data_IF_329285354732
#
_entry.id   IF_329285354732
#
_cell.length_a   1.000
_cell.length_b   1.000
_cell.length_c   1.000
_cell.angle_alpha   90.00
_cell.angle_beta   90.00
_cell.angle_gamma   90.00
#
_symmetry.space_group_name_H-M   'P 1'
#
loop_
_entity.id
_entity.type
_entity.pdbx_description
1 polymer ?
#
# COMPACT_ATOMS: atom_id res chain seq x y z
N UNK A 1 -28.78 18.61 -70.37
CA UNK A 1 -27.98 19.42 -69.37
C UNK A 1 -27.83 18.45 -68.27
N UNK A 2 -26.28 17.88 -68.21
CA UNK A 2 -26.03 17.31 -67.18
C UNK A 2 -25.37 17.98 -66.19
N UNK A 3 -26.18 17.66 -64.73
CA UNK A 3 -25.40 18.30 -63.86
C UNK A 3 -25.59 16.68 -62.79
N UNK A 4 -24.13 16.20 -62.69
CA UNK A 4 -23.96 14.99 -61.82
C UNK A 4 -23.29 15.83 -60.49
N UNK A 5 -23.88 15.83 -59.17
CA UNK A 5 -23.72 15.79 -57.84
C UNK A 5 -22.54 14.92 -57.35
N UNK A 6 -21.82 14.47 -57.25
CA UNK A 6 -20.48 13.71 -56.68
C UNK A 6 -20.75 14.21 -55.06
N UNK A 7 -21.43 13.59 -54.23
CA UNK A 7 -21.23 13.54 -52.89
C UNK A 7 -19.60 12.89 -52.15
N UNK A 8 -19.08 13.58 -52.00
CA UNK A 8 -17.71 13.23 -51.21
C UNK A 8 -18.19 13.06 -49.90
N UNK A 9 -17.97 11.57 -49.74
CA UNK A 9 -18.23 11.01 -47.96
C UNK A 9 -16.37 11.34 -47.21
N UNK A 10 -16.55 12.40 -46.96
CA UNK A 10 -15.02 12.25 -46.17
C UNK A 10 -15.49 10.98 -44.95
N UNK A 11 -14.82 10.06 -45.20
CA UNK A 11 -14.58 8.64 -44.07
C UNK A 11 -13.31 9.70 -43.15
N UNK A 12 -14.38 10.23 -41.90
CA UNK A 12 -13.25 10.73 -41.15
C UNK A 12 -13.24 9.31 -40.13
N UNK A 13 -11.84 8.50 -40.47
CA UNK A 13 -11.28 7.78 -39.55
C UNK A 13 -11.17 8.53 -37.79
N UNK A 14 -11.86 8.46 -37.12
CA UNK A 14 -11.90 9.13 -35.65
C UNK A 14 -10.97 7.86 -35.06
N UNK A 15 -9.29 8.36 -35.16
CA UNK A 15 -8.70 8.17 -34.59
C UNK A 15 -8.92 7.33 -32.80
N UNK A 16 -9.35 6.03 -32.73
CA UNK A 16 -9.46 5.71 -31.29
C UNK A 16 -8.61 6.41 -30.11
N UNK A 17 -8.92 7.10 -29.35
CA UNK A 17 -7.73 7.35 -28.33
C UNK A 17 -7.82 6.54 -27.63
N UNK A 18 -6.45 6.07 -26.55
CA UNK A 18 -6.33 4.39 -26.09
C UNK A 18 -6.91 5.10 -25.15
N UNK A 19 -7.34 3.57 -24.01
CA UNK A 19 -8.18 4.26 -22.75
C UNK A 19 -7.58 4.11 -22.11
N UNK A 20 -7.78 4.66 -20.75
CA UNK A 20 -7.09 5.33 -19.86
C UNK A 20 -6.00 4.23 -19.27
N UNK A 21 -6.97 3.14 -19.30
CA UNK A 21 -6.42 2.25 -18.64
C UNK A 21 -5.19 1.29 -19.61
N UNK A 22 -5.29 1.14 -20.88
CA UNK A 22 -4.11 1.32 -21.54
C UNK A 22 -3.22 2.00 -21.55
N UNK A 23 -3.02 3.35 -21.15
CA UNK A 23 -1.87 4.50 -20.76
C UNK A 23 -1.25 4.17 -19.19
N UNK A 24 -1.92 4.25 -18.49
CA UNK A 24 -1.63 3.35 -17.62
C UNK A 24 -0.98 1.91 -17.30
N UNK A 25 -1.12 0.87 -18.18
CA UNK A 25 -0.69 -0.06 -18.15
C UNK A 25 0.88 0.04 -18.84
N UNK A 26 1.02 1.23 -19.76
CA UNK A 26 1.71 1.44 -20.36
C UNK A 26 2.68 2.08 -19.64
N UNK A 27 3.02 2.82 -18.98
CA UNK A 27 3.55 3.29 -17.84
C UNK A 27 3.99 2.48 -16.58
N UNK A 28 3.53 2.33 -16.36
CA UNK A 28 3.56 0.87 -15.08
C UNK A 28 4.13 -0.50 -16.06
N UNK A 29 4.23 -0.19 -16.99
CA UNK A 29 5.25 -1.25 -17.63
C UNK A 29 6.62 -1.10 -18.09
N UNK A 30 7.06 0.02 -18.11
CA UNK A 30 8.22 0.98 -17.88
C UNK A 30 8.41 1.10 -16.03
N UNK A 31 7.44 1.53 -15.07
CA UNK A 31 7.93 1.27 -13.96
C UNK A 31 8.30 -0.35 -13.90
N UNK A 32 7.51 -1.49 -14.20
CA UNK A 32 7.94 -2.87 -13.58
C UNK A 32 9.59 -3.01 -14.14
N UNK A 33 10.13 -2.43 -15.69
CA UNK A 33 11.00 -3.30 -15.80
C UNK A 33 12.08 -2.32 -15.01
N UNK A 34 12.11 -0.92 -15.07
CA UNK A 34 12.98 -0.09 -14.06
C UNK A 34 13.46 -0.95 -12.62
N UNK A 35 12.09 -1.31 -12.32
CA UNK A 35 12.40 -2.40 -10.54
C UNK A 35 12.62 -3.27 -11.07
N UNK A 36 12.43 -3.66 -11.53
CA UNK A 36 13.08 -5.51 -12.23
C UNK A 36 14.64 -5.15 -12.33
N UNK A 37 14.69 -4.07 -13.29
CA UNK A 37 16.38 -4.34 -13.28
C UNK A 37 17.44 -3.72 -11.97
N UNK A 38 16.58 -2.80 -11.04
CA UNK A 38 17.13 -2.43 -9.92
C UNK A 38 17.08 -3.67 -8.88
N UNK A 39 16.50 -4.65 -9.18
CA UNK A 39 16.30 -5.43 -8.04
C UNK A 39 18.29 -6.11 -7.64
N UNK A 40 18.70 -6.66 -8.73
CA UNK A 40 19.79 -7.39 -8.40
C UNK A 40 20.99 -6.55 -7.52
N UNK A 41 20.45 -4.79 -7.44
CA UNK A 41 21.63 -4.07 -6.60
C UNK A 41 20.62 -3.93 -5.23
N UNK A 42 19.15 -4.02 -5.51
CA UNK A 42 18.46 -3.69 -4.22
C UNK A 42 18.03 -5.17 -2.83
N UNK A 43 18.81 -6.13 -3.40
CA UNK A 43 19.12 -7.22 -2.05
C UNK A 43 20.63 -7.62 -1.94
N UNK A 44 21.80 -7.26 -3.06
CA UNK A 44 23.15 -7.29 -2.99
C UNK A 44 23.62 -5.80 -2.60
N UNK A 45 23.55 -5.53 -1.00
CA UNK A 45 24.32 -4.76 -0.69
C UNK A 45 25.89 -4.31 -1.18
N UNK A 46 26.59 -4.73 -1.21
CA UNK A 46 27.71 -4.90 -2.07
C UNK A 46 28.11 -4.12 -3.10
N UNK A 47 27.02 -5.12 -3.76
CA UNK A 47 26.60 -4.63 -5.35
C UNK A 47 26.14 -3.06 -5.81
N UNK A 48 25.11 -3.00 -4.78
CA UNK A 48 24.69 -1.45 -4.85
C UNK A 48 25.83 -0.30 -3.90
N UNK A 49 26.36 -0.76 -3.45
CA UNK A 49 27.44 0.42 -2.50
C UNK A 49 28.81 0.45 -3.30
N UNK A 50 28.93 -0.41 -4.20
CA UNK A 50 30.29 -0.60 -5.15
C UNK A 50 29.84 0.87 -6.19
N UNK A 51 31.02 1.38 -6.24
CA UNK A 51 30.97 2.84 -7.10
C UNK A 51 30.38 2.82 -8.19
N UNK A 52 31.17 1.72 -8.87
CA UNK A 52 31.29 1.02 -10.08
C UNK A 52 29.91 1.18 -10.88
N UNK A 53 28.54 0.65 -9.60
CA UNK A 53 27.27 0.25 -10.12
C UNK A 53 26.58 1.98 -10.03
N UNK A 54 27.39 2.94 -9.62
CA UNK A 54 26.53 4.00 -8.95
C UNK A 54 25.76 4.85 -10.20
N UNK A 55 26.65 4.96 -10.85
CA UNK A 55 25.61 5.99 -12.84
C UNK A 55 24.60 4.80 -13.27
N UNK A 56 24.60 3.63 -13.41
CA UNK A 56 23.65 2.42 -14.10
C UNK A 56 22.62 2.34 -12.71
N UNK A 57 22.62 2.68 -11.31
CA UNK A 57 21.34 2.83 -10.08
C UNK A 57 21.35 3.74 -10.23
N UNK A 58 21.67 5.10 -10.12
CA UNK A 58 21.07 6.20 -10.17
C UNK A 58 20.42 6.29 -10.95
N UNK A 59 20.66 5.95 -12.57
CA UNK A 59 20.20 5.96 -13.96
C UNK A 59 18.48 5.11 -13.77
N UNK A 60 18.62 4.17 -12.81
CA UNK A 60 17.18 3.05 -12.82
C UNK A 60 16.37 3.90 -11.83
N UNK A 61 16.81 4.80 -10.78
CA UNK A 61 16.17 5.24 -9.46
C UNK A 61 15.59 6.47 -10.86
N UNK A 62 16.26 7.30 -11.63
CA UNK A 62 15.64 8.52 -12.22
C UNK A 62 14.63 7.93 -13.10
N UNK A 63 15.27 6.91 -14.12
CA UNK A 63 13.94 6.35 -14.80
C UNK A 63 12.70 6.00 -13.92
N UNK A 64 12.83 5.11 -13.51
CA UNK A 64 11.50 4.81 -12.05
C UNK A 64 10.52 6.07 -11.79
N UNK A 65 11.54 7.16 -11.19
CA UNK A 65 11.08 8.43 -10.64
C UNK A 65 10.26 9.17 -11.95
N UNK A 66 10.77 9.03 -13.05
CA UNK A 66 10.22 9.73 -13.99
C UNK A 66 8.78 9.20 -14.83
N UNK A 67 8.75 7.63 -14.44
CA UNK A 67 7.84 7.52 -14.88
C UNK A 67 6.73 7.21 -13.91
N UNK A 68 7.01 7.41 -12.73
CA UNK A 68 5.44 7.21 -11.56
C UNK A 68 5.05 9.08 -11.90
N UNK A 69 6.16 10.29 -12.07
CA UNK A 69 5.73 11.39 -12.63
C UNK A 69 4.83 11.33 -13.50
N UNK A 70 5.61 10.33 -14.55
CA UNK A 70 4.47 10.11 -15.76
C UNK A 70 2.87 10.06 -15.28
N UNK A 71 2.64 9.25 -14.50
CA UNK A 71 1.41 8.58 -14.06
C UNK A 71 0.81 9.64 -13.16
N UNK A 72 1.57 11.00 -12.68
CA UNK A 72 1.16 11.55 -11.72
C UNK A 72 0.13 12.77 -12.82
N UNK A 73 0.38 12.76 -13.88
CA UNK A 73 -0.02 13.70 -15.10
C UNK A 73 -0.99 13.56 -15.64
N UNK A 74 -1.54 12.03 -15.34
CA UNK A 74 -3.06 11.79 -15.76
C UNK A 74 -4.22 12.56 -15.17
N UNK A 75 -5.23 12.89 -16.06
CA UNK A 75 -6.31 13.29 -15.77
C UNK A 75 -6.89 12.85 -14.15
N UNK A 76 -7.52 14.13 -13.46
CA UNK A 76 -7.81 13.65 -11.99
C UNK A 76 -8.91 12.29 -12.41
N UNK A 77 -9.80 12.72 -13.07
CA UNK A 77 -10.96 11.62 -12.88
C UNK A 77 -10.01 10.25 -13.42
N UNK A 78 -9.40 9.92 -13.58
CA UNK A 78 -8.16 8.57 -13.66
C UNK A 78 -7.24 8.22 -12.62
N UNK A 79 -7.20 9.19 -11.64
CA UNK A 79 -6.84 9.49 -10.39
C UNK A 79 -7.58 9.07 -9.16
N UNK A 80 -8.66 9.22 -9.19
CA UNK A 80 -9.92 8.96 -8.61
C UNK A 80 -10.02 7.81 -7.68
N UNK A 81 -9.36 7.28 -7.84
CA UNK A 81 -9.06 5.84 -6.53
C UNK A 81 -8.58 6.65 -5.47
N UNK A 82 -8.93 6.59 -4.12
CA UNK A 82 -8.62 7.52 -3.24
C UNK A 82 -6.91 6.88 -2.66
N UNK A 83 -5.97 7.60 -2.14
CA UNK A 83 -5.28 7.38 -1.84
C UNK A 83 -4.22 7.36 -3.30
N UNK A 84 -4.61 7.05 -4.39
CA UNK A 84 -3.59 6.78 -5.54
C UNK A 84 -2.70 7.71 -5.65
N UNK A 85 -3.54 9.13 -5.81
CA UNK A 85 -2.20 10.03 -5.80
C UNK A 85 -1.29 10.24 -4.91
N UNK A 86 -1.70 10.43 -3.75
CA UNK A 86 -0.73 10.44 -2.79
C UNK A 86 0.32 9.16 -2.59
N UNK A 87 -0.20 8.35 -2.40
CA UNK A 87 0.74 6.87 -2.50
C UNK A 87 1.88 7.32 -4.04
N UNK A 88 1.23 7.69 -5.05
CA UNK A 88 2.35 8.15 -6.39
C UNK A 88 3.13 9.33 -5.60
N UNK A 89 2.95 10.08 -4.88
CA UNK A 89 3.70 11.36 -4.48
C UNK A 89 4.66 10.62 -3.31
N UNK A 90 4.44 10.23 -2.52
CA UNK A 90 5.19 9.52 -1.28
C UNK A 90 6.39 8.79 -2.30
N UNK A 91 6.04 7.68 -3.06
CA UNK A 91 6.84 6.68 -3.87
C UNK A 91 8.32 7.79 -4.56
N UNK A 92 7.88 9.19 -5.27
CA UNK A 92 8.06 9.59 -6.20
C UNK A 92 9.01 10.55 -5.04
N UNK A 93 8.74 11.40 -3.84
CA UNK A 93 9.83 11.39 -2.89
C UNK A 93 10.15 11.02 -2.40
N UNK A 94 10.21 9.29 -1.97
CA UNK A 94 11.24 8.18 -1.46
C UNK A 94 12.60 8.16 -2.88
N UNK A 95 12.09 8.00 -4.28
CA UNK A 95 12.91 7.80 -5.00
C UNK A 95 13.92 8.80 -5.18
N UNK A 96 12.97 10.33 -5.22
CA UNK A 96 14.21 11.58 -4.99
C UNK A 96 14.59 11.68 -4.44
N UNK A 97 14.17 11.01 -2.89
CA UNK A 97 15.01 11.59 -1.83
C UNK A 97 16.26 10.35 -2.24
N UNK A 98 16.10 9.12 -2.27
CA UNK A 98 17.46 8.11 -2.46
C UNK A 98 18.13 8.21 -3.62
N UNK A 99 17.71 8.43 -4.44
CA UNK A 99 18.94 9.36 -5.72
C UNK A 99 19.53 10.66 -5.63
N UNK A 100 18.97 11.80 -4.27
CA UNK A 100 19.53 12.48 -3.89
C UNK A 100 21.16 11.79 -2.99
N UNK A 101 20.25 11.26 -2.18
CA UNK A 101 20.93 10.53 -0.86
C UNK A 101 22.48 9.90 -1.44
N UNK A 102 22.24 8.94 -2.79
CA UNK A 102 22.79 8.49 -3.34
C UNK A 102 24.08 9.13 -3.79
N UNK A 103 24.12 10.27 -4.48
CA UNK A 103 24.79 11.30 -5.01
C UNK A 103 26.06 11.80 -3.56
N UNK A 104 24.97 11.80 -2.44
CA UNK A 104 25.78 12.45 -1.32
C UNK A 104 26.78 11.24 -1.10
N UNK A 105 26.96 10.12 -1.52
CA UNK A 105 27.23 9.09 -1.05
C UNK A 105 27.02 8.32 -0.09
N UNK A 106 25.84 8.77 0.56
CA UNK A 106 24.90 7.98 1.64
C UNK A 106 24.24 6.91 1.19
N UNK A 107 24.89 5.84 1.02
CA UNK A 107 24.77 5.05 0.38
C UNK A 107 23.38 3.84 0.77
N UNK A 108 24.25 3.48 2.15
CA UNK A 108 23.04 2.34 3.06
C UNK A 108 21.90 3.21 2.86
N UNK A 109 21.67 4.51 3.85
CA UNK A 109 20.76 5.18 3.71
C UNK A 109 19.11 5.21 1.95
N UNK A 110 20.58 5.39 1.13
CA UNK A 110 19.71 5.17 0.22
C UNK A 110 19.20 3.67 -0.29
N UNK A 111 19.64 2.81 0.17
CA UNK A 111 19.10 1.72 0.00
C UNK A 111 18.47 1.16 0.77
N UNK A 112 18.34 1.46 2.17
CA UNK A 112 16.96 1.22 2.75
C UNK A 112 16.00 2.16 2.05
N UNK A 113 15.80 3.15 1.70
CA UNK A 113 14.87 3.77 1.53
C UNK A 113 14.32 3.15 0.22
N UNK A 114 14.89 2.49 -1.03
CA UNK A 114 14.51 2.21 -2.01
C UNK A 114 14.04 0.53 -1.54
N UNK A 115 14.41 -0.11 -0.74
CA UNK A 115 13.72 -1.37 -0.38
C UNK A 115 12.51 -0.98 0.47
N UNK A 116 12.43 0.11 0.80
CA UNK A 116 10.76 0.48 1.56
C UNK A 116 10.49 1.14 -0.08
N UNK A 117 10.23 1.59 -1.17
CA UNK A 117 9.47 1.31 -2.13
C UNK A 117 8.93 0.60 -2.43
N UNK A 118 9.95 -0.86 -2.41
CA UNK A 118 9.15 -2.13 -2.81
C UNK A 118 7.82 -2.55 -1.88
N UNK A 119 8.23 -2.35 -0.68
CA UNK A 119 6.69 -2.39 0.33
C UNK A 119 5.46 -1.43 -0.09
N UNK A 120 5.76 -0.29 -0.67
CA UNK A 120 4.63 1.09 -0.72
C UNK A 120 4.00 -0.28 -2.10
N UNK A 121 4.88 -0.63 -2.89
CA UNK A 121 4.39 -0.88 -4.15
C UNK A 121 3.43 -2.01 -4.06
N UNK A 122 3.60 -2.87 -2.97
CA UNK A 122 2.95 -3.79 -2.49
C UNK A 122 1.40 -3.69 -1.96
N UNK A 123 1.57 -2.56 -0.55
CA UNK A 123 0.74 -1.64 0.05
C UNK A 123 -0.16 -1.09 -1.10
N UNK A 124 0.01 -0.48 -2.33
CA UNK A 124 -0.69 -0.08 -3.19
C UNK A 124 -1.24 -1.28 -3.99
N UNK A 125 -0.91 -2.60 -4.68
CA UNK A 125 -0.80 -3.07 -5.22
C UNK A 125 -2.10 -4.05 -4.52
N UNK A 126 -1.74 -4.13 -3.46
CA UNK A 126 -2.82 -5.22 -2.78
C UNK A 126 -4.14 -4.34 -1.88
N UNK A 127 -4.41 -3.15 -2.58
CA UNK A 127 -5.25 -2.25 -1.98
C UNK A 127 -6.13 -1.78 -3.25
N UNK A 128 -5.05 -1.43 -4.52
CA UNK A 128 -6.53 -1.09 -5.65
C UNK A 128 -6.50 -2.14 -6.94
N UNK A 129 -8.09 -2.43 -7.04
CA UNK A 129 -7.69 -3.79 -7.91
C UNK A 129 -7.70 -3.39 -9.51
N UNK A 130 -6.59 -3.68 -9.89
CA UNK A 130 -6.44 -3.60 -11.20
C UNK A 130 -6.41 -4.65 -12.21
N UNK A 131 -6.70 -4.89 -13.26
CA UNK A 131 -6.34 -5.93 -14.05
C UNK A 131 -5.07 -6.58 -14.21
N UNK A 132 -3.91 -5.87 -14.33
CA UNK A 132 -2.89 -6.11 -14.69
C UNK A 132 -2.07 -6.83 -13.71
N UNK A 133 -1.73 -7.93 -14.45
CA UNK A 133 -0.37 -8.76 -13.70
C UNK A 133 0.70 -8.44 -14.74
N UNK A 134 1.74 -8.00 -14.11
CA UNK A 134 3.28 -7.82 -14.81
C UNK A 134 3.92 -9.01 -14.88
N UNK A 135 3.35 -9.69 -15.77
CA UNK A 135 4.01 -11.26 -16.16
C UNK A 135 5.48 -10.97 -16.96
N UNK A 136 6.83 -11.83 -16.58
CA UNK A 136 7.56 -11.65 -17.14
C UNK A 136 9.31 -12.50 -16.57
N UNK A 137 9.12 -14.00 -17.27
CA UNK A 137 10.04 -15.11 -17.06
C UNK A 137 11.61 -14.10 -16.56
N UNK A 138 12.26 -13.35 -16.48
CA UNK A 138 13.30 -12.47 -16.68
C UNK A 138 14.17 -13.11 -14.85
N UNK A 139 13.16 -13.56 -13.82
CA UNK A 139 13.14 -13.32 -12.24
C UNK A 139 13.74 -14.31 -11.95
N UNK A 140 13.95 -15.65 -12.63
CA UNK A 140 14.68 -16.88 -12.36
C UNK A 140 16.30 -16.36 -12.69
N UNK A 141 16.48 -15.63 -13.97
CA UNK A 141 17.73 -14.98 -14.26
C UNK A 141 18.65 -14.07 -12.94
N UNK A 142 17.50 -13.28 -12.06
CA UNK A 142 17.95 -12.67 -11.25
C UNK A 142 18.88 -13.79 -9.84
N UNK A 143 19.77 -13.01 -9.30
CA UNK A 143 20.21 -14.03 -7.95
C UNK A 143 19.18 -13.11 -6.79
N UNK A 144 18.10 -13.47 -6.87
CA UNK A 144 17.09 -13.31 -5.59
C UNK A 144 16.98 -14.71 -5.01
N UNK A 145 16.83 -14.57 -3.24
CA UNK A 145 16.60 -15.67 -2.54
C UNK A 145 14.93 -16.22 -2.70
N UNK A 146 14.85 -17.20 -2.38
CA UNK A 146 13.29 -17.83 -2.66
C UNK A 146 12.29 -16.49 -1.95
N UNK A 147 12.92 -15.83 -0.84
CA UNK A 147 11.90 -14.53 -0.20
C UNK A 147 11.45 -13.41 -0.86
N UNK A 148 12.60 -13.19 -1.86
CA UNK A 148 12.67 -11.86 -2.18
C UNK A 148 12.01 -11.89 -3.63
N UNK A 149 12.16 -13.22 -4.29
CA UNK A 149 11.13 -13.61 -5.16
C UNK A 149 9.77 -13.43 -4.94
N UNK A 150 9.25 -14.07 -3.56
CA UNK A 150 7.95 -13.65 -3.24
C UNK A 150 7.53 -12.40 -3.03
N UNK A 151 8.66 -11.42 -2.45
CA UNK A 151 7.58 -10.10 -2.60
C UNK A 151 8.29 -9.12 -3.46
N UNK A 152 8.94 -9.89 -4.21
CA UNK A 152 8.86 -9.52 -5.79
C UNK A 152 7.57 -9.71 -6.54
N UNK A 153 7.11 -11.03 -6.36
CA UNK A 153 5.64 -11.14 -6.92
C UNK A 153 4.85 -10.66 -6.35
N UNK A 154 4.82 -10.37 -5.04
CA UNK A 154 3.56 -9.69 -4.37
C UNK A 154 3.59 -8.30 -4.77
N UNK A 155 4.69 -7.32 -5.15
CA UNK A 155 4.73 -6.20 -5.42
C UNK A 155 4.53 -6.06 -7.08
N UNK A 156 4.34 -7.23 -7.38
CA UNK A 156 3.96 -6.79 -9.14
C UNK A 156 2.76 -7.49 -8.79
N UNK A 157 2.10 -7.91 -8.92
CA UNK A 157 0.97 -8.53 -8.94
C UNK A 157 0.28 -9.64 -9.08
N UNK A 158 1.66 -10.44 -9.02
CA UNK A 158 1.72 -12.01 -9.39
C UNK A 158 1.73 -12.77 -8.10
N UNK A 159 0.19 -13.00 -7.85
CA UNK A 159 0.45 -12.90 -6.40
C UNK A 159 0.14 -14.87 -6.05
N UNK A 160 -0.14 -15.46 -7.10
CA UNK A 160 -0.03 -16.57 -7.35
C UNK A 160 1.37 -17.39 -7.13
N UNK A 161 2.74 -16.94 -8.32
CA UNK A 161 3.77 -17.09 -7.97
C UNK A 161 4.34 -16.35 -6.66
N UNK A 162 3.52 -15.16 -6.05
CA UNK A 162 4.15 -15.02 -4.81
C UNK A 162 3.77 -15.88 -3.55
N UNK A 163 2.37 -16.21 -3.68
CA UNK A 163 2.43 -17.69 -2.88
C UNK A 163 2.97 -19.01 -2.72
N UNK A 164 3.37 -19.25 -4.10
CA UNK A 164 4.22 -20.41 -3.99
C UNK A 164 5.67 -20.41 -3.60
N UNK A 165 5.93 -18.70 -4.06
CA UNK A 165 7.79 -19.07 -3.62
C UNK A 165 7.67 -18.49 -1.98
N UNK A 166 6.44 -17.54 -1.38
CA UNK A 166 6.34 -17.47 0.44
C UNK A 166 6.66 -18.99 0.83
N UNK A 167 5.66 -19.97 -0.11
CA UNK A 167 5.38 -21.17 0.61
C UNK A 167 6.72 -21.90 0.31
N UNK A 168 7.06 -21.81 -0.49
CA UNK A 168 8.46 -22.38 -0.49
C UNK A 168 9.53 -21.79 0.19
N UNK A 169 9.68 -20.89 1.11
CA UNK A 169 10.44 -20.12 2.27
C UNK A 169 10.38 -20.73 3.67
N UNK A 170 9.07 -21.39 3.71
CA UNK A 170 8.12 -22.03 4.75
C UNK A 170 9.02 -23.65 4.64
N UNK A 171 9.26 -24.35 3.88
CA UNK A 171 9.85 -25.15 3.71
C UNK A 171 11.41 -25.22 3.67
N UNK A 172 12.12 -23.85 3.62
CA UNK A 172 13.05 -24.38 3.99
C UNK A 172 14.21 -23.84 5.11
N UNK A 173 14.44 -24.37 5.59
CA UNK A 173 14.80 -24.77 6.83
C UNK A 173 16.20 -23.55 7.22
N UNK A 174 16.85 -22.73 5.76
CA UNK A 174 18.10 -21.92 5.90
C UNK A 174 17.34 -20.69 6.12
N UNK A 175 16.12 -20.83 5.56
CA UNK A 175 15.56 -19.35 5.44
C UNK A 175 14.26 -19.15 6.66
N UNK A 176 14.65 -19.29 7.69
CA UNK A 176 14.54 -19.65 9.27
C UNK A 176 13.70 -17.97 9.54
N UNK A 177 14.84 -17.52 9.03
CA UNK A 177 14.90 -15.74 9.64
C UNK A 177 13.61 -15.61 9.05
N UNK A 178 13.12 -16.02 8.15
CA UNK A 178 11.79 -14.90 7.21
C UNK A 178 10.63 -15.69 7.32
N UNK A 179 10.49 -16.71 8.03
CA UNK A 179 9.46 -17.25 8.40
C UNK A 179 8.21 -16.72 8.85
N UNK A 180 8.84 -15.72 9.50
CA UNK A 180 7.03 -15.38 9.94
C UNK A 180 6.71 -13.59 9.11
N UNK A 181 7.69 -13.40 8.36
CA UNK A 181 7.56 -12.32 7.38
C UNK A 181 6.29 -13.02 6.46
N UNK A 182 6.94 -14.15 5.77
CA UNK A 182 6.70 -15.11 4.93
C UNK A 182 5.57 -15.47 5.21
N UNK A 183 4.59 -15.69 6.39
CA UNK A 183 3.47 -15.87 6.49
C UNK A 183 2.54 -14.69 6.70
N UNK A 184 3.21 -13.68 7.02
CA UNK A 184 2.50 -12.40 6.86
C UNK A 184 1.70 -11.67 5.77
N UNK A 185 2.88 -12.14 4.59
CA UNK A 185 2.77 -11.58 3.65
C UNK A 185 1.75 -12.82 2.80
N UNK A 186 1.47 -14.02 3.39
CA UNK A 186 0.35 -14.77 3.17
C UNK A 186 -0.91 -14.51 3.69
N UNK A 187 -1.23 -14.15 4.78
CA UNK A 187 -1.93 -13.44 5.59
C UNK A 187 -2.65 -12.35 4.89
N UNK A 188 -2.18 -11.38 3.93
CA UNK A 188 -2.11 -10.31 3.51
C UNK A 188 -2.72 -11.02 2.02
N UNK A 189 -2.14 -12.04 1.27
CA UNK A 189 -2.86 -12.72 -0.33
C UNK A 189 -4.51 -13.57 0.33
N UNK A 190 -4.18 -14.22 1.45
CA UNK A 190 -5.69 -14.97 1.86
C UNK A 190 -6.59 -14.38 2.04
N UNK A 191 -6.36 -13.09 2.91
CA UNK A 191 -7.76 -12.27 3.60
C UNK A 191 -7.69 -10.88 2.75
N UNK A 192 -7.36 -10.66 2.57
CA UNK A 192 -7.07 -9.04 1.16
C UNK A 192 -7.68 -9.56 -0.41
N UNK A 193 -6.84 -10.55 -0.83
CA UNK A 193 -6.71 -10.77 -2.76
C UNK A 193 -7.23 -12.29 -2.80
N UNK A 194 -7.43 -13.47 -1.67
CA UNK A 194 -8.76 -14.15 -1.86
C UNK A 194 -9.82 -14.43 -1.24
N UNK A 195 -9.87 -13.47 0.29
CA UNK A 195 -11.15 -13.46 0.55
C UNK A 195 -11.67 -15.15 1.23
N UNK A 196 -11.20 -15.94 1.18
CA UNK A 196 -11.57 -17.57 1.22
C UNK A 196 -11.08 -17.84 3.09
N UNK A 197 -11.77 -17.72 4.02
CA UNK A 197 -11.41 -18.06 5.24
C UNK A 197 -11.28 -19.43 5.59
N UNK A 198 -11.81 -20.59 5.24
CA UNK A 198 -11.79 -21.73 5.51
C UNK A 198 -10.07 -22.51 5.04
N UNK A 199 -9.77 -22.00 3.65
CA UNK A 199 -8.92 -22.16 2.51
C UNK A 199 -7.42 -21.51 3.82
N UNK A 200 -7.62 -20.25 4.25
CA UNK A 200 -7.01 -19.31 4.59
C UNK A 200 -6.54 -20.13 6.02
N UNK A 201 -7.12 -20.43 7.21
CA UNK A 201 -7.17 -21.58 7.80
C UNK A 201 -6.50 -22.53 7.72
N UNK A 202 -6.98 -23.22 6.89
CA UNK A 202 -6.30 -24.90 6.70
C UNK A 202 -5.05 -24.18 6.45
N UNK A 203 -4.41 -23.70 5.49
CA UNK A 203 -3.21 -23.17 5.25
C UNK A 203 -2.33 -22.33 6.07
N UNK A 204 -2.88 -21.79 7.02
CA UNK A 204 -1.94 -21.08 8.03
C UNK A 204 -1.59 -22.13 9.07
N UNK A 205 -2.47 -23.46 9.70
CA UNK A 205 -2.47 -24.22 10.60
C UNK A 205 -1.35 -25.07 9.76
N UNK A 206 -1.58 -25.71 8.33
CA UNK A 206 -0.55 -26.81 7.65
C UNK A 206 0.93 -26.04 7.67
N UNK A 207 0.99 -24.66 7.32
CA UNK A 207 2.51 -24.32 7.07
C UNK A 207 2.77 -23.87 8.38
N UNK A 208 1.98 -23.45 9.42
CA UNK A 208 2.73 -22.51 10.58
C UNK A 208 3.14 -24.18 11.43
N UNK A 209 2.49 -25.16 11.94
CA UNK A 209 2.58 -26.41 12.51
C UNK A 209 4.19 -27.15 12.58
N UNK A 210 4.80 -27.06 11.33
CA UNK A 210 6.38 -27.16 11.79
C UNK A 210 7.35 -26.39 12.01
N UNK A 211 6.93 -25.20 11.97
CA UNK A 211 7.88 -24.19 12.02
C UNK A 211 8.46 -24.41 13.41
N UNK A 212 9.67 -23.61 13.63
CA UNK A 212 10.17 -22.82 14.52
C UNK A 212 10.05 -21.49 15.04
N UNK A 213 8.74 -21.20 15.25
CA UNK A 213 8.55 -19.83 15.59
C UNK A 213 8.91 -19.67 17.23
N UNK A 214 9.80 -18.55 17.50
CA UNK A 214 9.42 -17.48 18.52
C UNK A 214 8.14 -17.72 19.73
N UNK A 215 8.50 -17.30 20.73
CA UNK A 215 7.01 -16.97 21.49
C UNK A 215 6.11 -16.22 20.75
N UNK A 216 6.58 -15.23 20.48
CA UNK A 216 5.53 -13.96 20.39
C UNK A 216 4.72 -14.44 18.93
N UNK A 217 6.24 -15.36 17.88
CA UNK A 217 5.37 -15.06 16.41
C UNK A 217 4.31 -16.06 16.62
N UNK A 218 4.63 -17.13 17.42
CA UNK A 218 3.66 -18.89 17.70
C UNK A 218 2.35 -17.80 18.45
N UNK A 219 2.44 -17.03 19.04
CA UNK A 219 1.06 -16.09 19.82
C UNK A 219 0.23 -15.19 18.59
N UNK A 220 1.08 -15.07 17.70
CA UNK A 220 0.43 -13.78 16.48
C UNK A 220 0.00 -14.98 15.62
N UNK A 221 0.63 -16.09 15.29
CA UNK A 221 0.02 -17.07 14.51
C UNK A 221 -1.68 -17.45 14.82
N UNK A 222 -1.64 -17.90 16.24
CA UNK A 222 -2.71 -18.47 16.92
C UNK A 222 -4.12 -17.53 17.21
N UNK A 223 -3.32 -15.78 17.22
CA UNK A 223 -4.77 -15.08 17.07
C UNK A 223 -5.27 -15.24 15.55
N UNK A 224 -4.40 -15.00 14.66
CA UNK A 224 -4.71 -15.65 13.32
C UNK A 224 -5.86 -16.66 13.15
N UNK A 225 -5.26 -17.83 13.46
CA UNK A 225 -6.02 -18.59 13.52
C UNK A 225 -7.37 -19.14 14.05
N UNK A 226 -7.41 -18.46 15.34
CA UNK A 226 -8.56 -17.44 16.06
C UNK A 226 -9.34 -16.88 15.13
N UNK A 227 -8.62 -15.94 14.70
CA UNK A 227 -9.63 -15.25 13.95
C UNK A 227 -10.39 -15.72 12.63
N UNK A 228 -9.56 -16.49 11.90
CA UNK A 228 -10.14 -17.00 10.30
C UNK A 228 -10.84 -18.22 11.16
N UNK A 229 -10.44 -18.76 11.71
CA UNK A 229 -11.53 -19.79 12.27
C UNK A 229 -12.62 -19.10 12.46
N UNK A 230 -13.28 -18.06 13.59
CA UNK A 230 -14.43 -17.03 13.44
C UNK A 230 -14.90 -16.80 11.73
N UNK A 231 -14.27 -16.38 11.48
CA UNK A 231 -14.74 -15.72 10.00
C UNK A 231 -15.13 -16.64 9.11
N UNK A 232 -14.78 -18.02 9.55
CA UNK A 232 -14.98 -19.17 8.50
C UNK A 232 -16.92 -19.34 9.07
N UNK A 233 -17.14 -19.46 10.42
CA UNK A 233 -18.10 -20.03 10.77
C UNK A 233 -19.40 -18.66 10.85
N UNK A 234 -18.71 -17.59 9.66
CA UNK A 234 -19.17 -16.68 9.80
C UNK A 234 -20.65 -16.93 8.69
N UNK A 235 -21.84 -16.65 8.89
CA UNK A 235 -22.77 -17.37 7.18
C UNK A 235 -22.27 -16.08 6.48
N UNK A 236 -22.37 -16.94 5.11
CA UNK A 236 -22.54 -15.71 3.99
C UNK A 236 -23.16 -14.75 4.00
N UNK A 237 -22.38 -13.44 4.68
CA UNK A 237 -23.20 -12.05 4.79
C UNK A 237 -24.12 -11.75 3.25
N UNK A 238 -25.00 -11.33 3.64
CA UNK A 238 -25.43 -10.79 2.53
C UNK A 238 -25.73 -9.61 2.23
N UNK A 239 -24.99 -8.61 2.96
CA UNK A 239 -24.46 -7.33 2.85
C UNK A 239 -23.55 -6.78 3.86
N UNK A 240 -22.52 -6.39 2.85
CA UNK A 240 -20.87 -6.04 3.57
C UNK A 240 -21.12 -4.88 2.74
N UNK A 241 -21.73 -3.84 4.27
CA UNK A 241 -21.80 -2.64 4.16
C UNK A 241 -21.06 -1.84 5.53
N UNK A 242 -20.76 -0.46 5.41
CA UNK A 242 -20.14 0.35 5.75
C UNK A 242 -19.82 0.07 7.22
N UNK A 243 -21.12 0.06 7.73
CA UNK A 243 -21.23 -0.42 9.26
C UNK A 243 -20.88 -1.78 9.81
N UNK A 244 -20.90 -2.59 8.97
CA UNK A 244 -20.28 -4.13 8.82
C UNK A 244 -18.62 -3.63 9.11
N UNK A 245 -18.13 -3.10 7.89
CA UNK A 245 -16.04 -3.13 8.28
C UNK A 245 -16.51 -2.28 9.55
N UNK A 246 -16.97 -1.06 9.83
CA UNK A 246 -16.98 -0.62 11.67
C UNK A 246 -16.59 -1.35 12.21
N UNK A 247 -17.83 -2.33 12.39
CA UNK A 247 -17.63 -3.62 13.80
C UNK A 247 -16.40 -4.30 13.58
N UNK A 248 -15.74 -4.83 12.59
CA UNK A 248 -14.92 -5.63 12.50
C UNK A 248 -13.82 -5.17 12.76
N UNK A 249 -13.63 -3.44 12.69
CA UNK A 249 -12.68 -2.42 13.08
C UNK A 249 -12.90 -2.19 14.80
N UNK A 250 -13.92 -2.07 15.32
CA UNK A 250 -13.88 -1.99 16.50
C UNK A 250 -13.70 -3.40 17.45
N UNK A 251 -13.86 -4.97 16.83
CA UNK A 251 -13.60 -6.02 17.35
C UNK A 251 -12.59 -6.37 17.11
N UNK A 252 -11.46 -6.03 16.54
CA UNK A 252 -10.11 -5.79 16.63
C UNK A 252 -9.34 -5.23 17.72
N UNK A 253 -10.03 -3.72 17.41
CA UNK A 253 -9.09 -3.08 19.03
C UNK A 253 -10.10 -3.48 20.28
N UNK A 254 -11.22 -3.62 20.06
CA UNK A 254 -11.88 -3.82 21.50
C UNK A 254 -11.57 -4.88 22.50
N UNK A 255 -10.34 -5.56 21.90
CA UNK A 255 -9.71 -7.17 22.70
C UNK A 255 -9.65 -6.73 23.96
N UNK A 256 -10.41 -7.71 24.92
CA UNK A 256 -10.12 -7.19 26.52
C UNK A 256 -8.79 -8.22 26.98
N UNK A 257 -7.42 -7.91 26.01
CA UNK A 257 -6.11 -8.53 26.76
C UNK A 257 -5.37 -7.43 27.57
N UNK A 258 -5.46 -7.43 28.74
CA UNK A 258 -4.54 -6.40 29.71
C UNK A 258 -3.54 -6.61 29.87
N UNK A 259 -2.68 -7.41 29.31
CA UNK A 259 -1.30 -7.65 29.19
C UNK A 259 -0.43 -7.71 27.71
N UNK A 260 -1.69 -7.69 26.85
CA UNK A 260 -1.08 -7.05 25.52
C UNK A 260 -1.90 -6.69 24.32
N UNK A 261 -1.69 -5.09 24.47
CA UNK A 261 -2.22 -4.63 23.28
C UNK A 261 -2.20 -5.45 21.59
N UNK A 262 -2.78 -6.73 21.82
CA UNK A 262 -3.39 -7.54 21.16
C UNK A 262 -4.47 -7.38 19.88
N UNK A 263 -3.87 -6.90 18.87
CA UNK A 263 -4.88 -5.62 17.66
C UNK A 263 -4.65 -6.95 16.59
N UNK A 264 -5.74 -7.64 16.30
CA UNK A 264 -6.87 -8.93 16.18
C UNK A 264 -6.61 -8.67 14.20
N UNK A 265 -5.14 -8.70 13.57
CA UNK A 265 -5.06 -8.45 12.53
C UNK A 265 -6.11 -8.99 11.16
N UNK A 266 -6.63 -9.97 11.12
CA UNK A 266 -6.98 -10.12 10.05
C UNK A 266 -8.57 -9.43 9.99
N UNK A 267 -9.07 -9.57 10.94
CA UNK A 267 -10.52 -8.65 10.92
C UNK A 267 -10.40 -7.08 10.36
N UNK A 268 -8.86 -6.58 10.82
CA UNK A 268 -8.71 -5.37 10.21
C UNK A 268 -8.16 -5.50 8.23
N UNK A 269 -7.69 -6.34 8.38
CA UNK A 269 -7.38 -6.84 7.00
C UNK A 269 -8.42 -6.93 5.97
N UNK A 270 -9.82 -7.97 6.42
CA UNK A 270 -11.05 -7.69 6.17
C UNK A 270 -11.48 -6.33 6.08
N UNK A 271 -11.80 -5.45 6.99
CA UNK A 271 -12.40 -4.27 7.12
C UNK A 271 -11.81 -3.08 6.09
N UNK A 272 -10.30 -3.15 6.04
CA UNK A 272 -9.14 -2.00 4.77
C UNK A 272 -9.90 -2.84 3.32
N UNK A 273 -9.82 -4.16 3.02
CA UNK A 273 -10.53 -4.85 1.68
C UNK A 273 -11.72 -3.82 1.41
N UNK A 274 -12.65 -4.48 2.23
CA UNK A 274 -14.25 -3.90 2.10
C UNK A 274 -14.21 -2.53 2.06
N UNK A 275 -13.75 -1.22 3.21
CA UNK A 275 -13.55 -0.40 2.74
C UNK A 275 -12.87 0.49 1.37
N UNK A 276 -11.65 -0.12 0.95
CA UNK A 276 -11.17 0.25 -0.46
C UNK A 276 -11.97 -0.01 -1.26
N UNK A 277 -12.76 -1.16 -1.41
CA UNK A 277 -14.44 -1.82 -2.13
C UNK A 277 -15.15 -0.39 -2.38
N UNK A 278 -15.58 0.15 -1.21
CA UNK A 278 -16.27 1.08 -0.64
C UNK A 278 -16.25 2.68 -1.68
N UNK A 279 -15.00 2.69 -1.47
CA UNK A 279 -13.72 4.02 -2.29
C UNK A 279 -13.82 3.88 -3.67
N UNK A 280 -13.83 2.34 -3.87
CA UNK A 280 -13.55 2.28 -5.77
C UNK A 280 -15.31 2.40 -6.11
N UNK A 281 -16.57 2.95 -5.73
CA UNK A 281 -17.88 2.92 -6.42
C UNK A 281 -17.90 4.16 -6.19
N UNK A 282 -18.22 4.45 -7.85
CA UNK A 282 -18.26 5.84 -8.46
C UNK A 282 -19.96 5.93 -7.52
N UNK A 283 -19.81 7.50 -7.14
CA UNK A 283 -21.33 8.06 -6.62
C UNK A 283 -21.29 8.30 -5.42
N UNK A 284 -20.75 7.82 -4.35
CA UNK A 284 -20.53 7.32 -2.92
C UNK A 284 -20.76 8.76 -2.26
N UNK A 285 -21.87 8.70 -1.14
CA UNK A 285 -22.13 10.25 -0.53
C UNK A 285 -21.35 10.81 -0.37
N UNK A 286 -21.04 11.90 0.15
CA UNK A 286 -20.16 12.71 0.88
C UNK A 286 -19.75 12.09 2.10
N UNK A 287 -20.87 11.80 2.94
CA UNK A 287 -21.30 11.36 4.15
C UNK A 287 -20.47 9.69 4.38
N UNK A 288 -20.71 9.01 3.70
CA UNK A 288 -20.08 7.73 3.67
C UNK A 288 -18.61 8.00 3.31
N UNK A 289 -18.71 8.67 2.62
CA UNK A 289 -17.10 8.87 1.66
C UNK A 289 -15.92 8.73 2.85
N UNK A 290 -16.64 9.92 3.69
CA UNK A 290 -16.06 10.77 4.52
C UNK A 290 -15.45 9.71 6.04
N UNK A 291 -16.63 9.05 5.73
CA UNK A 291 -16.53 7.83 7.06
C UNK A 291 -15.66 6.58 6.80
N UNK A 292 -16.12 6.33 5.25
CA UNK A 292 -14.80 5.73 4.88
C UNK A 292 -13.09 5.81 4.73
N UNK A 293 -13.14 7.06 4.68
CA UNK A 293 -11.35 7.38 4.58
C UNK A 293 -10.86 7.53 6.25
N UNK A 294 -11.85 8.18 7.18
CA UNK A 294 -11.92 7.98 8.67
C UNK A 294 -11.25 6.61 8.77
N UNK A 295 -12.13 5.70 8.66
CA UNK A 295 -12.16 4.75 9.41
C UNK A 295 -11.08 3.80 8.67
N UNK A 296 -10.57 3.79 7.37
CA UNK A 296 -9.47 3.45 6.69
C UNK A 296 -7.82 3.75 7.63
N UNK A 297 -7.92 5.22 7.56
CA UNK A 297 -6.77 5.66 8.65
C UNK A 297 -7.20 5.21 9.84
N UNK A 298 -8.18 4.71 10.71
CA UNK A 298 -8.28 4.04 11.97
C UNK A 298 -7.48 3.27 11.66
N UNK A 299 -8.25 1.53 10.97
CA UNK A 299 -7.72 0.69 10.75
C UNK A 299 -5.98 0.49 10.54
N UNK A 300 -5.44 1.17 9.49
CA UNK A 300 -4.00 1.63 9.02
C UNK A 300 -3.38 1.82 10.43
N UNK A 301 -3.81 2.54 11.09
CA UNK A 301 -2.87 3.24 12.60
C UNK A 301 -3.10 1.77 13.34
N UNK A 302 -3.93 0.81 13.47
CA UNK A 302 -3.92 -0.37 14.45
C UNK A 302 -3.67 -1.61 13.60
N UNK A 303 -3.47 -1.40 12.37
CA UNK A 303 -2.34 -2.46 11.76
C UNK A 303 -1.18 -2.75 12.54
N UNK A 304 -0.52 -4.22 12.31
CA UNK A 304 1.14 -3.87 12.79
C UNK A 304 1.46 -3.46 11.60
N UNK A 305 2.78 -2.41 12.03
CA UNK A 305 3.64 -1.85 11.08
C UNK A 305 4.29 -2.67 10.05
N UNK A 306 4.92 -4.20 9.75
CA UNK A 306 5.25 -4.74 9.35
C UNK A 306 4.15 -4.72 7.71
N UNK A 307 2.51 -4.45 8.18
CA UNK A 307 1.22 -4.19 7.03
C UNK A 307 1.55 -3.57 6.57
N UNK A 308 1.47 -2.16 6.92
CA UNK A 308 1.79 -0.85 6.11
C UNK A 308 1.91 0.23 7.18
N UNK A 309 2.77 1.09 7.09
CA UNK A 309 3.23 2.09 7.93
C UNK A 309 2.95 3.52 7.44
N UNK A 310 2.45 4.03 6.42
CA UNK A 310 2.31 5.37 5.68
C UNK A 310 1.07 5.38 5.39
N UNK A 311 -0.04 4.29 5.28
CA UNK A 311 -1.51 4.29 4.69
C UNK A 311 -2.32 5.37 5.94
N UNK A 312 -1.99 4.88 7.47
CA UNK A 312 -2.89 5.75 8.29
C UNK A 312 -3.11 7.13 8.15
N UNK A 313 -1.67 8.06 8.09
CA UNK A 313 -1.47 8.97 7.99
C UNK A 313 -2.27 10.04 6.18
N UNK A 314 -1.80 9.04 5.24
CA UNK A 314 -2.53 9.05 4.30
C UNK A 314 -3.78 9.58 3.80
N UNK A 315 -4.70 8.30 4.71
CA UNK A 315 -6.10 8.49 4.48
C UNK A 315 -7.14 9.10 5.49
N UNK A 316 -6.44 9.66 7.07
CA UNK A 316 -6.27 10.89 7.57
C UNK A 316 -6.31 12.38 7.02
N UNK A 317 -5.16 12.22 6.11
CA UNK A 317 -5.53 13.95 5.63
C UNK A 317 -5.99 14.06 4.71
N UNK A 318 -6.26 12.59 4.00
CA UNK A 318 -7.40 13.07 2.37
C UNK A 318 -8.49 13.23 3.38
N UNK A 319 -9.08 12.41 4.42
CA UNK A 319 -10.05 12.82 5.23
C UNK A 319 -10.52 13.98 5.66
N UNK A 320 -9.33 14.96 5.85
CA UNK A 320 -9.38 16.56 6.29
C UNK A 320 -9.47 17.28 4.84
N UNK A 321 -8.93 16.73 4.24
CA UNK A 321 -8.71 17.68 3.07
C UNK A 321 -9.82 17.65 2.10
N UNK A 322 -10.49 16.70 1.82
CA UNK A 322 -11.87 16.30 1.01
C UNK A 322 -13.33 16.62 1.86
N UNK A 323 -13.03 16.85 3.31
CA UNK A 323 -13.83 17.26 4.10
C UNK A 323 -13.64 18.27 5.16
N UNK A 324 -13.49 19.70 4.85
CA UNK A 324 -12.74 20.21 6.32
C UNK A 324 -14.08 20.89 6.78
N UNK A 325 -14.06 20.48 7.92
CA UNK A 325 -15.12 21.05 9.36
C UNK A 325 -16.25 19.72 9.79
N UNK A 326 -16.17 18.97 8.78
CA UNK A 326 -16.68 17.45 9.02
C UNK A 326 -16.87 17.10 10.57
N UNK A 327 -17.38 16.14 10.97
CA UNK A 327 -16.77 15.39 12.14
C UNK A 327 -16.33 14.36 12.21
N UNK A 328 -16.48 13.60 10.65
CA UNK A 328 -15.07 12.70 10.70
C UNK A 328 -13.29 13.64 10.30
N UNK A 329 -13.96 14.51 9.91
CA UNK A 329 -12.14 15.69 9.43
C UNK A 329 -12.16 15.83 11.12
N UNK A 330 -12.76 16.54 12.40
CA UNK A 330 -12.24 16.87 13.26
C UNK A 330 -11.96 15.45 13.98
N UNK A 331 -12.29 14.48 14.06
CA UNK A 331 -11.93 12.79 14.49
C UNK A 331 -10.38 12.18 13.51
N UNK A 332 -10.48 12.75 12.32
CA UNK A 332 -9.16 12.00 11.26
C UNK A 332 -7.93 12.92 11.93
N UNK A 333 -8.32 14.25 12.38
CA UNK A 333 -6.95 15.69 12.82
C UNK A 333 -6.73 14.62 14.29
N UNK A 334 -7.44 14.47 15.64
CA UNK A 334 -7.10 14.10 16.51
C UNK A 334 -6.35 12.34 16.40
N UNK A 335 -6.40 11.92 15.43
CA UNK A 335 -6.30 10.66 15.04
C UNK A 335 -4.84 10.57 14.35
N UNK A 336 -4.52 11.61 13.91
CA UNK A 336 -3.53 12.19 13.03
C UNK A 336 -2.55 12.50 14.22
N UNK A 337 -2.54 13.56 14.46
CA UNK A 337 -1.55 13.89 15.67
C UNK A 337 -1.61 12.93 16.56
N UNK A 338 -1.95 11.71 17.22
CA UNK A 338 -1.57 10.77 18.27
C UNK A 338 -0.73 9.71 17.21
N UNK A 339 -1.04 9.23 16.07
CA UNK A 339 -0.25 8.91 15.05
C UNK A 339 1.40 9.63 14.47
N UNK A 340 1.05 10.67 14.00
CA UNK A 340 2.24 11.21 13.75
C UNK A 340 3.33 11.69 14.96
N UNK A 341 2.57 11.85 16.02
CA UNK A 341 3.21 12.18 17.57
C UNK A 341 3.95 11.68 18.10
N UNK A 342 3.84 9.65 17.88
CA UNK A 342 3.62 8.24 18.63
C UNK A 342 5.63 8.30 17.75
N UNK A 343 5.23 8.59 16.37
CA UNK A 343 6.78 8.62 15.85
C UNK A 343 7.90 9.18 15.95
N UNK A 344 7.45 10.03 16.96
CA UNK A 344 8.48 11.38 17.53
C UNK A 344 9.29 11.16 18.81
N UNK A 345 8.01 10.36 19.58
CA UNK A 345 7.74 10.25 20.94
C UNK A 345 9.14 9.03 21.27
N UNK A 346 9.94 9.13 22.52
CA UNK A 346 10.79 8.04 23.17
C UNK A 346 11.49 8.43 24.21
N UNK A 347 12.28 7.79 25.04
CA UNK A 347 12.78 7.63 26.26
C UNK A 347 13.51 9.16 26.60
N UNK A 348 13.75 10.08 25.57
CA UNK A 348 13.86 11.12 25.50
C UNK A 348 13.53 12.74 25.27
N UNK A 349 11.53 12.37 25.79
CA UNK A 349 10.57 13.14 25.29
C UNK A 349 10.14 12.48 24.01
N UNK A 350 9.14 13.89 23.60
CA UNK A 350 8.63 13.87 22.05
C UNK A 350 9.33 15.21 21.30
N UNK A 351 9.95 15.08 20.30
CA UNK A 351 10.70 15.73 19.53
C UNK A 351 9.69 16.05 18.17
N UNK A 352 9.11 16.50 18.10
CA UNK A 352 8.80 17.19 16.56
C UNK A 352 9.09 17.70 15.89
N UNK A 353 9.39 17.38 14.39
CA UNK A 353 10.19 18.27 13.46
C UNK A 353 9.45 19.32 13.48
N UNK A 354 9.67 20.99 12.90
CA UNK A 354 8.90 21.79 12.76
C UNK A 354 8.27 22.26 11.17
N UNK A 355 8.74 21.50 10.42
CA UNK A 355 7.71 20.84 8.92
C UNK A 355 6.66 20.54 9.43
N UNK A 356 6.84 18.77 10.31
CA UNK A 356 5.45 18.62 11.10
C UNK A 356 4.58 19.02 11.65
N UNK A 357 5.31 19.69 12.93
CA UNK A 357 4.26 21.14 13.29
C UNK A 357 3.72 21.94 12.68
N UNK A 358 4.21 22.55 11.30
CA UNK A 358 3.41 23.25 10.85
C UNK A 358 2.09 22.67 9.77
N UNK A 359 2.74 21.22 9.32
CA UNK A 359 1.83 20.61 8.79
C UNK A 359 0.46 19.96 9.53
N UNK A 360 0.91 20.16 10.98
CA UNK A 360 -0.46 19.39 12.01
C UNK A 360 -1.33 20.68 12.09
N UNK A 361 -0.84 21.94 12.13
CA UNK A 361 -1.60 22.94 12.46
C UNK A 361 -2.45 23.75 10.84
N UNK A 362 -1.72 23.14 9.75
CA UNK A 362 -2.63 23.19 8.50
C UNK A 362 -3.88 22.22 8.35
N UNK A 363 -4.04 21.15 8.95
CA UNK A 363 -4.19 20.12 8.78
C UNK A 363 -5.50 19.98 10.14
N UNK A 364 -5.05 20.91 11.26
CA UNK A 364 -6.04 21.40 12.08
C UNK A 364 -7.28 22.29 11.52
N UNK A 365 -6.22 23.45 10.89
CA UNK A 365 -7.45 24.66 10.31
C UNK A 365 -8.16 24.14 9.72
N UNK A 366 -7.80 23.53 8.88
CA UNK A 366 -8.85 22.96 7.56
C UNK A 366 -9.89 21.61 8.01
N UNK A 367 -9.73 21.43 9.44
CA UNK A 367 -10.93 19.75 10.17
C UNK A 367 -11.90 20.73 10.72
N UNK A 368 -10.99 21.79 11.35
CA UNK A 368 -11.48 22.78 12.56
C UNK A 368 -12.76 23.85 11.65
N UNK A 369 -11.92 24.33 10.67
CA UNK A 369 -12.92 25.22 9.50
C UNK A 369 -12.54 26.69 10.30
N UNK A 370 -11.46 27.14 10.88
CA UNK A 370 -10.93 28.11 11.02
C UNK A 370 -10.04 28.62 9.61
N UNK A 371 -11.01 29.61 9.39
CA UNK A 371 -10.19 30.27 8.08
C UNK A 371 -9.08 31.16 8.13
N UNK A 372 -7.76 30.65 7.53
CA UNK A 372 -6.81 31.66 7.52
C UNK A 372 -6.26 33.10 8.04
N UNK A 373 -5.60 33.08 9.11
CA UNK A 373 -5.87 34.28 9.37
C UNK A 373 -5.47 35.00 8.03
N UNK A 374 -6.09 36.35 7.20
CA UNK A 374 -5.64 37.26 6.02
C UNK A 374 -3.84 37.61 6.77
N UNK A 375 -2.78 37.26 6.12
CA UNK A 375 -1.70 37.64 6.61
C UNK A 375 -1.46 39.38 5.98
N UNK A 376 -2.16 39.82 6.12
CA UNK A 376 -2.10 41.47 5.35
C UNK A 376 -2.51 42.19 7.12
N UNK A 377 -3.07 41.76 8.02
CA UNK A 377 -3.75 42.12 8.99
C UNK A 377 -2.53 42.32 10.34
#
# INVERSE_FOLDING_TARGET
>A
MRLSLAALFGLVLVGATPSFAQEVKKEMRGVYQNFRDLQPYLYDAKAFEDPKNTDRVLKLIKTLSSNFHSVEKFPESARQEPGFAFNLGLINEMLDDAALRLKEGKRSYALWRLRTVSNSCIGCHVTFKASTAFAGGAIDKMKLDTFQKGEFYLATRQYNEAEQALIAVLKDAKLSRNYIRALRRLLVIFVRIKGEPQSALDKINELSAPLKLTTDERDEVKSWTVALQNWAKEPPETEHNLPFAERLIRDAVNLPDPLFDRVDAVELLRATAMLHGFLSKKGQPAEERSQTLYLLGFAYSRLPTFFNDALAELYLEQCISEFPGSYEAKRAYRLYVEVVTQQYTGSGGMNVPPDVDTRMLELHDKAFGVQPLDPKV
#
